data_IF_762388636522
#
_entry.id   IF_762388636522
#
_cell.length_a   1.000
_cell.length_b   1.000
_cell.length_c   1.000
_cell.angle_alpha   90.00
_cell.angle_beta   90.00
_cell.angle_gamma   90.00
#
_symmetry.space_group_name_H-M   'P 1'
#
loop_
_entity.id
_entity.type
_entity.pdbx_description
1 polymer ?
#
# COMPACT_ATOMS: atom_id res chain seq x y z
N UNK A 1 -9.84 -3.65 -10.21
CA UNK A 1 -10.96 -3.91 -9.34
C UNK A 1 -12.41 -4.24 -9.63
N UNK A 2 -12.39 -5.55 -9.33
CA UNK A 2 -14.44 -5.80 -9.56
C UNK A 2 -15.13 -4.07 -9.01
N UNK A 3 -16.20 -4.61 -9.78
CA UNK A 3 -17.13 -3.38 -9.46
C UNK A 3 -18.09 -3.19 -8.02
N UNK A 4 -17.66 -4.55 -7.50
CA UNK A 4 -18.15 -4.85 -6.36
C UNK A 4 -17.45 -4.52 -5.25
N UNK A 5 -16.07 -4.92 -5.43
CA UNK A 5 -15.34 -3.74 -4.83
C UNK A 5 -15.23 -2.57 -4.05
N UNK A 6 -15.28 -1.80 -4.90
CA UNK A 6 -15.24 -0.29 -5.11
C UNK A 6 -16.90 0.20 -4.54
N UNK A 7 -17.48 -0.32 -4.66
CA UNK A 7 -18.75 -0.12 -4.52
C UNK A 7 -18.74 -0.93 -2.50
N UNK A 8 -18.56 -1.92 -2.39
CA UNK A 8 -18.05 -2.17 -0.82
C UNK A 8 -17.23 -1.30 -0.01
N UNK A 9 -15.98 -0.48 -0.91
CA UNK A 9 -15.17 0.40 -0.20
C UNK A 9 -16.04 1.62 0.33
N UNK A 10 -16.82 2.06 -0.82
CA UNK A 10 -17.69 3.17 -0.80
C UNK A 10 -18.44 2.96 0.65
N UNK A 11 -19.48 1.78 0.27
CA UNK A 11 -20.36 1.90 1.51
C UNK A 11 -19.52 2.07 2.78
N UNK A 12 -18.41 0.95 2.52
CA UNK A 12 -17.84 1.67 4.55
C UNK A 12 -17.03 2.52 4.89
N UNK A 13 -16.64 2.84 3.43
CA UNK A 13 -15.95 4.66 4.06
C UNK A 13 -17.58 5.70 4.46
N UNK A 14 -18.71 5.49 3.66
CA UNK A 14 -19.63 6.17 3.98
C UNK A 14 -20.11 5.92 5.48
N UNK A 15 -19.96 4.63 6.32
CA UNK A 15 -20.69 3.74 7.43
C UNK A 15 -19.43 4.43 8.36
N UNK A 16 -17.99 4.88 8.16
CA UNK A 16 -17.02 5.54 8.88
C UNK A 16 -17.10 6.38 9.29
N UNK A 17 -17.66 7.53 7.93
CA UNK A 17 -17.83 8.59 8.21
C UNK A 17 -19.40 9.23 9.04
N UNK A 18 -20.44 8.36 9.04
CA UNK A 18 -21.39 8.53 10.24
C UNK A 18 -20.86 7.50 11.18
N UNK A 19 -20.14 7.05 11.63
CA UNK A 19 -19.47 6.65 12.83
C UNK A 19 -19.01 7.54 13.56
N UNK A 20 -18.03 8.33 12.82
CA UNK A 20 -17.75 9.61 13.31
C UNK A 20 -18.20 10.51 13.37
N UNK A 21 -19.48 10.90 13.05
CA UNK A 21 -20.32 12.07 13.12
C UNK A 21 -21.10 11.67 14.37
N UNK A 22 -21.43 10.20 14.73
CA UNK A 22 -21.93 9.82 16.01
C UNK A 22 -21.19 10.10 16.89
N UNK A 23 -19.84 9.75 17.27
CA UNK A 23 -19.22 10.15 18.38
C UNK A 23 -19.03 11.22 18.62
N UNK A 24 -19.04 12.24 17.62
CA UNK A 24 -18.55 13.58 17.69
C UNK A 24 -19.86 14.40 18.25
N UNK A 25 -21.11 13.96 17.65
CA UNK A 25 -22.21 14.38 18.04
C UNK A 25 -23.13 13.41 19.69
N UNK A 26 -22.68 12.48 20.33
CA UNK A 26 -21.92 11.91 21.70
C UNK A 26 -21.57 12.54 22.41
N UNK A 27 -19.88 13.37 21.61
CA UNK A 27 -19.15 14.16 22.66
C UNK A 27 -19.88 14.92 23.25
N UNK A 28 -21.02 15.93 22.12
CA UNK A 28 -21.82 17.22 22.80
C UNK A 28 -22.80 16.71 23.14
N UNK A 29 -23.57 15.72 23.30
CA UNK A 29 -24.64 15.18 23.99
C UNK A 29 -23.90 14.88 26.02
N UNK A 30 -22.76 14.71 25.75
CA UNK A 30 -22.38 14.24 27.17
C UNK A 30 -21.92 15.50 27.34
N UNK A 31 -21.10 16.24 27.10
CA UNK A 31 -20.92 17.70 27.33
C UNK A 31 -21.76 18.60 27.99
N UNK A 32 -22.80 18.46 26.96
CA UNK A 32 -23.94 19.11 27.56
C UNK A 32 -25.31 18.88 28.43
N UNK A 33 -24.52 17.78 29.41
CA UNK A 33 -25.53 16.73 29.82
C UNK A 33 -25.96 17.28 31.18
N UNK A 34 -27.03 18.38 31.16
CA UNK A 34 -28.48 18.65 31.98
C UNK A 34 -28.58 18.13 33.06
N UNK A 35 -28.81 16.50 32.97
CA UNK A 35 -29.44 15.87 34.09
C UNK A 35 -30.84 15.27 33.82
N UNK A 36 -31.38 16.39 33.09
CA UNK A 36 -32.71 16.38 32.51
C UNK A 36 -33.54 14.52 31.84
N UNK A 37 -34.34 13.73 32.44
CA UNK A 37 -35.19 12.44 31.73
C UNK A 37 -34.90 12.86 30.27
N UNK A 38 -35.38 14.24 29.26
CA UNK A 38 -34.82 13.79 28.22
C UNK A 38 -33.53 13.78 27.76
N UNK A 39 -32.63 14.83 28.31
CA UNK A 39 -30.88 14.42 28.29
C UNK A 39 -30.69 12.90 28.41
N UNK A 40 -31.29 12.23 29.22
CA UNK A 40 -30.91 10.71 29.69
C UNK A 40 -31.71 9.88 28.08
N UNK A 41 -32.51 10.02 27.85
CA UNK A 41 -33.29 9.04 26.88
C UNK A 41 -32.52 9.65 25.71
N UNK A 42 -32.47 11.02 25.42
CA UNK A 42 -31.32 11.52 24.01
C UNK A 42 -29.94 10.85 24.69
N UNK A 43 -29.23 10.58 25.20
CA UNK A 43 -27.93 9.91 25.40
C UNK A 43 -27.97 8.33 24.77
N UNK A 44 -29.26 7.55 25.80
CA UNK A 44 -29.21 6.31 25.48
C UNK A 44 -29.95 5.71 24.32
N UNK A 45 -30.70 6.60 23.22
CA UNK A 45 -31.03 6.56 22.19
C UNK A 45 -29.45 6.76 21.16
N UNK A 46 -28.58 8.01 21.20
CA UNK A 46 -27.63 7.89 20.20
C UNK A 46 -26.31 6.48 20.76
N UNK A 47 -26.51 6.63 21.94
CA UNK A 47 -25.21 5.17 22.70
C UNK A 47 -25.44 4.18 21.73
N UNK A 48 -27.18 3.40 21.31
CA UNK A 48 -27.60 2.71 20.77
C UNK A 48 -27.73 2.43 19.44
N UNK A 49 -28.05 4.11 18.93
CA UNK A 49 -27.54 4.18 17.61
C UNK A 49 -25.44 3.98 16.99
N UNK A 50 -24.97 4.38 17.81
CA UNK A 50 -23.69 3.80 17.79
C UNK A 50 -23.20 2.74 17.68
N UNK A 51 -23.65 2.14 18.73
CA UNK A 51 -23.25 0.29 18.83
C UNK A 51 -24.23 -0.06 17.91
N UNK A 52 -25.44 0.34 17.30
CA UNK A 52 -25.58 -0.84 16.29
C UNK A 52 -24.59 -0.28 15.00
N UNK A 53 -24.63 0.85 14.70
CA UNK A 53 -23.64 0.90 13.59
C UNK A 53 -22.45 0.97 13.55
N UNK A 54 -21.23 0.64 14.82
CA UNK A 54 -20.21 -0.10 14.97
C UNK A 54 -20.64 -1.72 14.90
N UNK A 55 -21.64 -2.16 15.06
CA UNK A 55 -21.88 -3.97 14.95
C UNK A 55 -22.17 -3.50 13.50
N UNK A 56 -22.93 -3.21 12.65
CA UNK A 56 -22.69 -3.04 10.84
C UNK A 56 -21.51 -3.27 10.38
N UNK A 57 -20.21 -2.38 10.82
CA UNK A 57 -18.62 -2.27 10.57
C UNK A 57 -18.04 -3.91 10.60
N UNK A 58 -18.61 -4.35 11.86
CA UNK A 58 -18.28 -6.03 12.30
C UNK A 58 -18.31 -6.87 11.92
N UNK A 59 -19.82 -6.81 10.85
CA UNK A 59 -20.56 -7.74 10.42
C UNK A 59 -19.59 -7.76 9.07
N UNK A 60 -19.01 -8.82 8.89
CA UNK A 60 -18.31 -9.26 7.30
C UNK A 60 -19.18 -9.78 6.21
N UNK A 61 -19.84 -8.82 6.11
CA UNK A 61 -20.84 -9.26 4.36
C UNK A 61 -19.77 -8.51 3.45
N UNK A 62 -18.53 -8.08 3.93
CA UNK A 62 -17.77 -7.44 2.79
C UNK A 62 -16.52 -8.46 2.39
N UNK A 63 -17.16 -9.72 1.87
CA UNK A 63 -16.45 -10.86 1.08
C UNK A 63 -15.71 -9.98 -0.01
N UNK A 64 -15.80 -8.86 -0.09
CA UNK A 64 -15.35 -8.31 -1.30
C UNK A 64 -14.14 -7.38 -0.51
N UNK A 65 -13.65 -7.06 0.66
CA UNK A 65 -12.90 -6.22 1.32
C UNK A 65 -11.73 -7.19 1.94
N UNK A 66 -12.44 -8.43 1.96
CA UNK A 66 -10.84 -9.43 2.20
C UNK A 66 -9.90 -10.17 1.26
N UNK A 67 -10.48 -9.26 -0.04
CA UNK A 67 -9.71 -9.72 -0.82
C UNK A 67 -8.59 -8.54 -1.49
N UNK A 68 -8.53 -7.36 -0.32
CA UNK A 68 -7.77 -6.42 -0.92
C UNK A 68 -6.74 -6.66 0.09
N UNK A 69 -5.78 -6.49 -0.28
CA UNK A 69 -4.21 -6.65 0.48
C UNK A 69 -3.60 -5.39 0.60
N UNK A 70 -3.49 -5.08 2.10
CA UNK A 70 -2.95 -3.96 2.41
C UNK A 70 -1.58 -4.11 3.08
N UNK A 71 -0.73 -3.42 2.53
CA UNK A 71 1.00 -4.43 3.00
C UNK A 71 0.99 -3.43 4.48
N UNK A 72 1.58 -4.40 5.13
CA UNK A 72 1.91 -3.73 6.74
C UNK A 72 2.46 -2.67 6.57
N UNK A 73 3.34 -1.92 6.10
CA UNK A 73 3.89 -1.11 6.62
C UNK A 73 3.32 0.26 6.01
N UNK A 74 1.96 0.10 5.22
CA UNK A 74 0.82 1.04 5.26
C UNK A 74 0.45 1.01 6.44
N UNK A 75 0.22 0.25 7.09
CA UNK A 75 -0.71 0.08 8.66
C UNK A 75 0.38 0.78 9.40
N UNK A 76 1.93 0.72 9.51
CA UNK A 76 2.84 1.53 10.46
C UNK A 76 2.75 3.15 10.16
N UNK A 77 2.56 3.05 9.11
CA UNK A 77 2.41 4.86 8.65
C UNK A 77 1.59 5.40 9.28
N UNK A 78 0.23 4.59 9.49
CA UNK A 78 -1.32 5.03 9.77
C UNK A 78 -0.92 5.20 11.30
N UNK A 79 -0.52 4.13 11.81
CA UNK A 79 -0.25 4.47 13.10
C UNK A 79 0.49 5.25 13.96
N UNK A 80 1.31 6.04 12.92
CA UNK A 80 2.56 7.34 12.97
C UNK A 80 1.66 8.39 12.57
N UNK A 81 1.14 8.20 12.06
CA UNK A 81 -0.09 9.15 11.85
C UNK A 81 0.47 10.41 10.57
N UNK A 82 1.36 9.60 10.22
CA UNK A 82 2.23 9.73 8.09
C UNK A 82 0.77 9.20 6.84
N UNK A 83 1.07 10.51 6.14
CA UNK A 83 0.26 10.14 4.94
C UNK A 83 0.87 9.11 4.82
N UNK A 84 -0.30 7.73 3.86
CA UNK A 84 -0.53 6.47 3.19
C UNK A 84 0.47 7.20 1.90
N UNK A 85 0.25 7.97 1.05
CA UNK A 85 0.68 8.25 -0.25
C UNK A 85 2.18 8.34 -0.20
N UNK A 86 2.57 8.92 0.47
CA UNK A 86 4.10 8.40 0.82
C UNK A 86 4.69 7.58 0.95
N UNK A 87 4.03 5.91 1.56
CA UNK A 87 5.00 4.66 1.48
C UNK A 87 4.90 4.64 0.21
N UNK A 88 3.31 4.83 -0.90
CA UNK A 88 3.36 4.39 -2.35
C UNK A 88 4.42 5.55 -3.12
N UNK A 89 4.52 6.56 -2.85
CA UNK A 89 5.42 7.51 -3.84
C UNK A 89 7.09 6.72 -3.58
N UNK A 90 7.51 6.30 -2.36
CA UNK A 90 8.38 5.97 -2.08
C UNK A 90 8.76 4.57 -2.00
N UNK A 91 8.44 3.96 -2.86
CA UNK A 91 7.80 2.30 -3.21
C UNK A 91 8.11 2.71 -4.51
N UNK A 92 7.36 3.56 -5.29
CA UNK A 92 7.63 3.91 -6.91
C UNK A 92 8.96 4.18 -7.25
N UNK A 93 9.47 5.75 -6.26
CA UNK A 93 10.99 5.96 -6.43
C UNK A 93 12.16 4.86 -6.10
N UNK A 94 11.59 3.96 -5.14
CA UNK A 94 12.35 3.18 -4.89
C UNK A 94 12.60 2.12 -6.16
N UNK A 95 11.57 1.81 -6.49
CA UNK A 95 11.79 0.96 -7.49
C UNK A 95 12.28 1.44 -8.83
N UNK A 96 12.19 2.55 -9.30
CA UNK A 96 12.97 3.22 -10.01
C UNK A 96 14.10 3.46 -9.95
N UNK A 97 14.87 3.81 -9.11
CA UNK A 97 16.05 3.63 -8.67
C UNK A 97 16.46 2.47 -8.58
N UNK A 98 16.06 1.16 -8.21
CA UNK A 98 16.47 -0.27 -8.57
C UNK A 98 17.17 -0.38 -9.78
N UNK A 99 15.59 -0.32 -10.54
CA UNK A 99 15.67 -0.49 -12.07
C UNK A 99 16.66 -0.12 -12.84
N UNK A 100 16.65 1.59 -12.26
CA UNK A 100 17.81 2.19 -12.96
C UNK A 100 19.72 1.37 -12.72
N UNK A 101 19.36 1.45 -11.47
CA UNK A 101 20.95 0.94 -11.33
C UNK A 101 21.17 -0.47 -10.78
N UNK A 102 20.58 -1.17 -11.58
CA UNK A 102 20.35 -2.74 -12.16
C UNK A 102 21.00 -2.52 -13.73
N UNK A 103 19.91 -1.74 -14.52
CA UNK A 103 20.36 -1.68 -15.50
C UNK A 103 21.64 -1.07 -16.21
N UNK A 104 22.12 -0.43 -15.13
CA UNK A 104 23.43 0.24 -15.09
C UNK A 104 24.83 -0.62 -14.78
N UNK A 105 24.01 -2.01 -14.01
CA UNK A 105 25.31 -3.24 -13.67
C UNK A 105 25.31 -3.92 -14.95
N UNK A 106 24.11 -3.83 -15.69
CA UNK A 106 23.78 -4.82 -16.93
C UNK A 106 24.84 -4.24 -17.92
N UNK A 107 24.67 -3.31 -18.02
CA UNK A 107 25.58 -2.43 -19.30
C UNK A 107 26.67 -2.67 -18.86
N UNK A 108 26.97 -1.91 -17.26
CA UNK A 108 29.12 -2.01 -17.21
C UNK A 108 29.19 -3.42 -17.49
N UNK A 109 28.84 -4.58 -17.03
CA UNK A 109 28.96 -5.77 -16.74
C UNK A 109 29.24 -6.36 -18.48
N UNK A 110 28.22 -5.95 -19.65
CA UNK A 110 28.52 -5.66 -20.89
C UNK A 110 29.70 -5.16 -21.44
N UNK A 111 29.84 -3.87 -21.19
CA UNK A 111 31.10 -3.21 -21.45
C UNK A 111 32.16 -3.98 -21.03
N UNK A 112 32.56 -4.36 -19.70
CA UNK A 112 33.75 -5.09 -19.13
C UNK A 112 33.86 -6.57 -20.19
N UNK A 113 32.81 -7.71 -20.49
CA UNK A 113 32.36 -8.39 -21.67
C UNK A 113 33.32 -8.04 -22.58
N UNK A 114 32.93 -6.77 -23.38
CA UNK A 114 33.30 -6.59 -25.03
C UNK A 114 34.45 -6.17 -24.44
N UNK A 115 35.09 -5.62 -23.46
CA UNK A 115 36.65 -4.95 -23.53
C UNK A 115 37.89 -5.94 -23.25
N UNK A 116 36.91 -6.96 -22.20
CA UNK A 116 38.06 -8.08 -22.08
C UNK A 116 37.97 -8.83 -22.73
N UNK A 117 37.12 -9.54 -23.35
CA UNK A 117 36.78 -10.34 -24.46
C UNK A 117 37.80 -9.57 -25.47
N UNK A 118 37.55 -8.55 -25.86
CA UNK A 118 38.59 -7.80 -27.35
C UNK A 118 40.09 -7.94 -26.42
N UNK A 119 40.66 -7.49 -25.47
CA UNK A 119 41.96 -7.10 -24.87
C UNK A 119 42.55 -9.02 -25.20
N UNK A 120 41.35 -9.97 -24.83
CA UNK A 120 42.10 -11.74 -24.77
C UNK A 120 42.53 -12.01 -26.13
N UNK A 121 41.40 -11.97 -26.80
CA UNK A 121 41.66 -12.30 -28.41
C UNK A 121 43.04 -11.05 -28.98
N UNK A 122 43.37 -9.99 -28.72
CA UNK A 122 44.68 -9.35 -28.77
C UNK A 122 45.67 -10.24 -28.80
N UNK A 123 45.52 -10.28 -27.54
CA UNK A 123 47.13 -10.64 -26.22
C UNK A 123 47.34 -12.41 -27.06
N UNK A 124 46.09 -13.13 -27.57
CA UNK A 124 45.85 -14.83 -27.39
C UNK A 124 44.86 -14.97 -28.18
N UNK A 125 45.61 -14.69 -29.99
CA UNK A 125 44.41 -15.03 -30.93
C UNK A 125 44.18 -16.51 -31.16
N UNK A 126 45.19 -17.07 -30.87
CA UNK A 126 44.46 -18.97 -30.35
C UNK A 126 43.00 -19.29 -29.18
N UNK A 127 43.00 -17.94 -28.60
CA UNK A 127 41.83 -17.99 -27.88
C UNK A 127 40.24 -17.22 -28.36
N UNK A 128 40.58 -16.50 -29.65
CA UNK A 128 39.53 -15.88 -30.03
C UNK A 128 38.27 -16.24 -30.23
N UNK A 129 38.36 -17.70 -30.84
CA UNK A 129 36.94 -18.28 -31.05
C UNK A 129 36.05 -19.04 -29.91
N UNK A 130 37.05 -19.29 -28.69
CA UNK A 130 36.40 -19.66 -27.67
C UNK A 130 36.04 -18.47 -27.19
N UNK A 131 36.38 -17.02 -26.81
CA UNK A 131 36.09 -16.05 -26.65
C UNK A 131 34.50 -15.68 -27.19
N UNK A 132 34.50 -15.94 -28.60
CA UNK A 132 33.20 -15.22 -29.32
C UNK A 132 32.39 -16.30 -28.85
N UNK A 133 32.02 -17.78 -28.78
CA UNK A 133 31.35 -18.51 -28.60
C UNK A 133 30.82 -18.39 -26.87
N UNK A 134 31.83 -17.71 -26.25
CA UNK A 134 31.15 -17.30 -25.01
C UNK A 134 30.22 -16.10 -25.03
N UNK A 135 30.32 -15.32 -25.81
CA UNK A 135 29.40 -13.82 -26.10
C UNK A 135 28.70 -14.49 -26.22
N UNK A 136 28.44 -15.31 -27.65
CA UNK A 136 27.35 -15.69 -28.04
C UNK A 136 26.12 -16.43 -26.99
N UNK A 137 26.89 -17.39 -26.51
CA UNK A 137 26.03 -17.86 -25.41
C UNK A 137 25.35 -17.29 -24.16
N UNK A 138 26.02 -16.23 -23.69
CA UNK A 138 25.98 -15.50 -22.86
C UNK A 138 25.50 -14.22 -23.04
N UNK A 139 24.19 -14.24 -24.61
CA UNK A 139 23.30 -12.97 -25.29
C UNK A 139 22.22 -13.06 -24.82
#
# INVERSE_FOLDING_TARGET
MSTDTEQAINQTRDTLASLIESFIELGVIVHDFQGTESSKDALAIRLNETIETLGKLQKPESSALDQVPIPRDVLEYIEDGRNPDVYTREFVEATRKSNQYLRGKMAAMKDLREILGKKISSEFPELSEVVEDIKKRTN
#
